data_IF_221774403429
#
_entry.id   IF_221774403429
#
_cell.length_a   1.000
_cell.length_b   1.000
_cell.length_c   1.000
_cell.angle_alpha   90.00
_cell.angle_beta   90.00
_cell.angle_gamma   90.00
#
_symmetry.space_group_name_H-M   'P 1'
#
loop_
_entity.id
_entity.type
_entity.pdbx_description
1 polymer ?
#
# COMPACT_ATOMS: atom_id res chain seq x y z
N UNK A 1 -12.39 -23.79 -0.20
CA UNK A 1 -13.23 -22.86 0.63
C UNK A 1 -14.02 -22.50 -0.27
N UNK A 2 -15.15 -22.57 -0.32
CA UNK A 2 -16.39 -22.33 -1.15
C UNK A 2 -16.92 -20.71 -1.21
N UNK A 3 -17.55 -20.25 -1.39
CA UNK A 3 -17.85 -19.03 -1.19
C UNK A 3 -18.69 -18.62 0.21
N UNK A 4 -19.46 -19.13 0.24
CA UNK A 4 -20.44 -19.14 1.95
C UNK A 4 -19.70 -19.45 2.74
N UNK A 5 -18.78 -20.48 3.06
CA UNK A 5 -17.51 -19.87 4.30
C UNK A 5 -16.46 -19.44 3.87
N UNK A 6 -16.32 -18.57 2.83
CA UNK A 6 -15.43 -17.40 3.02
C UNK A 6 -16.30 -16.34 3.05
N UNK A 7 -17.69 -15.86 3.08
CA UNK A 7 -18.39 -14.84 3.47
C UNK A 7 -18.66 -15.13 5.05
N UNK A 8 -18.77 -16.26 5.71
CA UNK A 8 -18.66 -16.38 7.31
C UNK A 8 -17.16 -16.26 8.10
N UNK A 9 -16.22 -16.80 7.37
CA UNK A 9 -15.09 -16.02 7.76
C UNK A 9 -14.99 -14.63 7.51
N UNK A 10 -14.90 -13.80 6.43
CA UNK A 10 -14.82 -12.31 6.78
C UNK A 10 -16.06 -11.29 7.67
N UNK A 11 -17.02 -11.86 7.63
CA UNK A 11 -17.47 -11.48 8.65
C UNK A 11 -17.26 -11.82 9.99
N UNK A 12 -17.10 -12.87 10.32
CA UNK A 12 -16.32 -12.80 11.94
C UNK A 12 -15.01 -11.94 12.32
N UNK A 13 -14.16 -11.92 10.31
CA UNK A 13 -12.67 -11.02 10.56
C UNK A 13 -12.97 -10.07 10.82
N UNK A 14 -14.12 -9.25 10.32
CA UNK A 14 -14.48 -7.81 10.26
C UNK A 14 -14.96 -7.14 11.65
N UNK A 15 -15.27 -8.00 12.69
CA UNK A 15 -15.95 -8.00 14.36
C UNK A 15 -14.61 -8.42 15.27
N UNK A 16 -13.37 -8.68 14.88
CA UNK A 16 -12.28 -9.07 15.14
C UNK A 16 -12.01 -10.20 15.96
N UNK A 17 -12.61 -11.21 15.57
CA UNK A 17 -12.33 -12.88 15.96
C UNK A 17 -11.24 -12.83 15.37
N UNK A 18 -10.36 -13.75 16.29
CA UNK A 18 -9.10 -14.03 15.61
C UNK A 18 -9.40 -15.48 15.00
N UNK A 19 -8.21 -15.39 14.11
CA UNK A 19 -8.01 -16.39 13.02
C UNK A 19 -8.15 -17.50 13.00
N UNK A 20 -7.34 -18.15 14.72
CA UNK A 20 -7.52 -19.49 14.86
C UNK A 20 -9.13 -19.92 15.52
N UNK A 21 -9.44 -18.99 16.13
CA UNK A 21 -10.84 -19.07 16.85
C UNK A 21 -12.07 -19.15 15.68
N UNK A 22 -11.95 -18.50 14.36
CA UNK A 22 -12.77 -19.11 13.47
C UNK A 22 -12.46 -20.29 12.88
N UNK A 23 -11.31 -20.55 13.04
CA UNK A 23 -10.78 -22.06 12.67
C UNK A 23 -11.86 -23.51 13.66
N UNK A 24 -11.47 -22.77 14.37
CA UNK A 24 -12.37 -23.61 15.58
C UNK A 24 -13.84 -23.13 15.56
N UNK A 25 -14.69 -23.13 15.54
CA UNK A 25 -15.90 -22.16 15.02
C UNK A 25 -16.08 -23.02 13.60
N UNK A 26 -15.87 -23.39 12.60
CA UNK A 26 -15.75 -23.96 11.56
C UNK A 26 -15.85 -25.77 12.47
N UNK A 27 -14.74 -26.06 12.71
CA UNK A 27 -14.72 -27.43 13.06
C UNK A 27 -15.99 -27.63 14.10
N UNK A 28 -16.56 -26.79 15.00
CA UNK A 28 -17.44 -27.04 15.88
C UNK A 28 -19.00 -27.16 15.19
N UNK A 29 -19.02 -26.66 14.29
CA UNK A 29 -20.29 -26.82 13.02
C UNK A 29 -19.95 -27.86 12.64
N UNK A 30 -18.89 -28.27 12.13
CA UNK A 30 -19.20 -29.74 11.27
C UNK A 30 -18.93 -30.92 11.79
N UNK A 31 -18.62 -30.58 13.48
CA UNK A 31 -18.73 -31.81 14.64
C UNK A 31 -17.80 -32.61 14.66
N UNK A 32 -16.71 -31.84 13.94
CA UNK A 32 -15.10 -32.57 13.64
C UNK A 32 -14.50 -32.01 12.86
N UNK A 33 -12.53 -32.30 13.30
CA UNK A 33 -11.86 -31.92 12.51
C UNK A 33 -11.83 -32.52 10.71
N UNK A 34 -12.27 -33.61 10.83
CA UNK A 34 -12.40 -34.18 9.91
C UNK A 34 -13.68 -34.42 8.63
N UNK A 35 -14.54 -33.96 9.29
CA UNK A 35 -15.95 -32.83 8.46
C UNK A 35 -15.38 -31.38 8.18
N UNK A 36 -14.64 -30.68 8.71
CA UNK A 36 -14.17 -29.52 7.76
C UNK A 36 -12.91 -29.40 6.44
N UNK A 37 -14.53 -29.32 4.97
CA UNK A 37 -13.92 -29.03 3.86
C UNK A 37 -12.49 -28.74 3.29
N UNK A 38 -11.68 -27.68 4.17
CA UNK A 38 -10.47 -26.97 3.74
C UNK A 38 -9.93 -27.25 4.85
N UNK A 39 -8.31 -27.17 4.93
CA UNK A 39 -7.12 -26.97 5.86
C UNK A 39 -7.16 -26.21 6.39
N UNK A 40 -6.97 -25.67 8.05
CA UNK A 40 -6.82 -24.32 8.70
C UNK A 40 -5.66 -23.74 7.88
N UNK A 41 -4.62 -24.34 7.51
CA UNK A 41 -3.86 -23.49 6.53
C UNK A 41 -4.30 -22.96 4.90
N UNK A 42 -5.30 -23.29 4.22
CA UNK A 42 -6.31 -22.60 3.09
C UNK A 42 -7.05 -21.33 3.93
N UNK A 43 -7.55 -21.34 5.25
CA UNK A 43 -8.06 -20.19 5.42
C UNK A 43 -6.74 -19.10 5.83
N UNK A 44 -5.84 -19.73 5.96
CA UNK A 44 -4.81 -18.49 6.12
C UNK A 44 -4.08 -18.66 4.81
N UNK A 45 -3.91 -19.07 3.91
CA UNK A 45 -3.60 -18.75 2.44
C UNK A 45 -4.48 -17.54 1.80
N UNK A 46 -6.38 -18.10 2.12
CA UNK A 46 -7.22 -17.07 1.51
C UNK A 46 -7.24 -15.77 2.18
N UNK A 47 -6.83 -15.67 3.55
CA UNK A 47 -6.81 -14.41 4.46
C UNK A 47 -5.61 -13.80 3.97
N UNK A 48 -4.48 -14.14 3.60
CA UNK A 48 -3.21 -13.49 2.81
C UNK A 48 -3.82 -13.02 1.80
N UNK A 49 -4.21 -14.04 0.43
CA UNK A 49 -4.18 -13.43 -0.51
C UNK A 49 -5.42 -12.27 -0.33
N UNK A 50 -6.41 -12.18 -0.05
CA UNK A 50 -7.65 -11.22 0.36
C UNK A 50 -6.68 -10.23 0.94
N UNK A 51 -5.71 -10.03 1.86
CA UNK A 51 -5.19 -8.99 2.52
C UNK A 51 -3.84 -8.25 1.08
N UNK A 52 -3.79 -9.44 0.36
CA UNK A 52 -3.24 -8.79 -1.14
C UNK A 52 -3.98 -8.23 -2.14
N UNK A 53 -4.93 -8.52 -1.90
CA UNK A 53 -6.03 -8.15 -3.11
C UNK A 53 -7.03 -6.74 -2.54
N UNK A 54 -7.20 -6.54 -1.48
CA UNK A 54 -8.21 -5.70 -0.77
C UNK A 54 -7.34 -4.82 -0.10
N UNK A 55 -7.01 -3.55 -0.96
CA UNK A 55 -7.17 -2.29 -1.02
C UNK A 55 -6.09 -1.84 0.03
N UNK A 56 -4.67 -1.98 0.50
CA UNK A 56 -4.59 -1.62 1.51
C UNK A 56 -3.18 -0.30 1.08
N UNK A 57 -2.76 -0.47 0.05
CA UNK A 57 -2.14 0.51 -0.68
C UNK A 57 -2.53 1.79 -1.16
N UNK A 58 -3.07 1.60 -2.41
CA UNK A 58 -3.53 2.88 -2.22
C UNK A 58 -4.49 3.71 -1.04
N UNK A 59 -5.14 3.13 -0.47
CA UNK A 59 -6.16 3.98 0.49
C UNK A 59 -5.12 4.14 1.92
N UNK A 60 -4.35 3.10 2.14
CA UNK A 60 -3.39 3.90 2.90
C UNK A 60 -1.90 5.01 2.40
N UNK A 61 -1.44 4.36 1.30
CA UNK A 61 -0.93 5.49 0.93
C UNK A 61 -1.52 7.39 0.84
N UNK A 62 -2.91 7.11 0.38
CA UNK A 62 -4.01 8.00 0.38
C UNK A 62 -3.96 8.66 1.76
N UNK A 63 -4.34 7.98 2.99
CA UNK A 63 -4.29 8.35 3.92
C UNK A 63 -3.11 8.78 4.93
N UNK A 64 -1.52 8.31 4.50
CA UNK A 64 -0.78 8.86 4.76
C UNK A 64 -0.57 10.04 4.11
N UNK A 65 -0.65 10.08 2.74
CA UNK A 65 -0.26 11.19 2.24
C UNK A 65 -1.70 12.94 2.69
N UNK A 66 -2.32 12.44 3.07
CA UNK A 66 -3.45 13.14 3.78
C UNK A 66 -3.28 13.33 5.17
N UNK A 67 -2.29 12.72 5.66
CA UNK A 67 -2.12 12.57 6.89
C UNK A 67 -1.07 13.36 6.87
N UNK A 68 -0.32 13.72 5.92
CA UNK A 68 0.91 14.46 6.07
C UNK A 68 0.63 16.00 5.26
N UNK A 69 -0.37 16.16 4.98
CA UNK A 69 -0.99 17.41 4.74
C UNK A 69 -1.74 17.80 6.10
N UNK A 70 -2.26 16.97 7.22
CA UNK A 70 -2.66 18.24 8.63
C UNK A 70 -1.35 17.62 9.02
N UNK A 71 -0.25 16.82 9.41
CA UNK A 71 0.71 16.75 10.15
C UNK A 71 1.49 18.26 9.48
N UNK A 72 1.65 18.52 8.45
CA UNK A 72 2.69 19.71 8.08
C UNK A 72 2.30 20.10 7.21
N UNK A 73 1.49 20.78 7.00
CA UNK A 73 1.15 22.16 6.26
C UNK A 73 2.05 22.82 5.18
N UNK A 74 2.91 22.99 6.06
CA UNK A 74 4.66 23.30 5.24
C UNK A 74 5.19 22.34 4.35
N UNK A 75 4.30 21.31 4.01
CA UNK A 75 5.33 20.27 2.94
C UNK A 75 4.77 20.63 1.63
N UNK A 76 3.75 21.09 0.95
CA UNK A 76 2.99 21.60 -0.01
C UNK A 76 4.08 23.30 -0.25
N UNK A 77 4.16 23.45 0.61
CA UNK A 77 4.97 24.87 0.31
C UNK A 77 6.15 24.89 -0.33
N UNK A 78 6.68 23.64 0.61
CA UNK A 78 7.87 22.68 0.27
C UNK A 78 8.49 22.29 -0.87
N UNK A 79 7.20 22.05 -1.29
CA UNK A 79 7.24 21.20 -3.15
C UNK A 79 7.09 21.97 -3.64
N UNK A 80 6.07 23.71 -3.30
CA UNK A 80 6.16 24.55 -4.20
C UNK A 80 7.17 25.34 -4.57
N UNK A 81 8.54 25.17 -3.99
CA UNK A 81 9.50 26.44 -3.93
C UNK A 81 10.59 25.00 -4.73
N UNK A 82 10.85 23.68 -3.50
CA UNK A 82 12.27 23.16 -3.94
C UNK A 82 11.30 21.69 -4.96
N UNK A 83 9.79 21.65 -5.10
CA UNK A 83 10.09 20.39 -5.48
C UNK A 83 10.28 20.44 -7.69
N UNK A 84 11.07 21.10 -8.06
CA UNK A 84 11.59 21.15 -9.31
C UNK A 84 11.94 19.62 -9.96
N UNK A 85 13.23 19.25 -8.53
CA UNK A 85 13.73 17.72 -9.07
C UNK A 85 12.92 16.93 -7.99
N UNK A 86 12.42 16.19 -8.33
CA UNK A 86 11.86 15.01 -7.47
C UNK A 86 12.69 13.49 -7.59
N UNK A 87 13.17 13.05 -6.74
CA UNK A 87 13.69 12.03 -6.34
C UNK A 87 12.68 11.21 -5.80
N UNK A 88 11.99 9.80 -6.84
CA UNK A 88 10.89 8.93 -7.03
C UNK A 88 11.44 7.42 -6.57
N UNK A 89 11.47 6.94 -5.79
CA UNK A 89 12.69 5.74 -5.62
C UNK A 89 11.82 4.73 -4.26
N UNK A 90 11.65 3.56 -5.13
CA UNK A 90 11.22 2.20 -3.82
C UNK A 90 12.32 1.28 -3.16
N UNK A 91 12.10 1.30 -2.11
CA UNK A 91 12.83 0.71 -1.22
C UNK A 91 12.53 -0.83 -1.66
N UNK A 92 13.64 -2.20 -2.12
CA UNK A 92 13.78 -3.25 -2.52
C UNK A 92 12.96 -4.15 -1.18
N UNK A 93 11.98 -4.43 -1.18
CA UNK A 93 11.12 -5.70 -0.56
C UNK A 93 11.72 -6.17 0.96
N UNK A 94 12.16 -4.82 1.67
CA UNK A 94 12.41 -4.97 3.48
C UNK A 94 11.53 -5.43 4.31
N UNK A 95 10.56 -5.60 3.97
CA UNK A 95 9.50 -6.23 5.38
C UNK A 95 8.49 -6.89 5.01
N UNK A 96 8.14 -7.79 6.41
CA UNK A 96 7.34 -9.42 6.38
C UNK A 96 6.63 -9.40 5.76
N UNK A 97 5.96 -8.26 4.41
CA UNK A 97 4.26 -8.27 3.92
C UNK A 97 5.00 -8.16 2.62
N UNK A 98 6.00 -8.09 1.68
CA UNK A 98 6.50 -7.90 0.50
C UNK A 98 6.39 -6.79 -0.54
N UNK A 99 5.93 -5.44 0.59
CA UNK A 99 5.65 -4.35 0.03
C UNK A 99 6.46 -3.12 -0.59
N UNK A 100 6.86 -2.78 -1.03
CA UNK A 100 7.79 -1.77 -1.50
C UNK A 100 7.09 -0.15 -0.71
N UNK A 101 8.00 -0.06 -0.32
CA UNK A 101 8.15 1.96 0.12
C UNK A 101 8.39 2.43 -0.58
N UNK A 102 7.88 3.51 -1.43
CA UNK A 102 8.07 4.28 -2.57
C UNK A 102 8.15 5.80 -1.59
N UNK A 103 9.20 6.45 -1.95
CA UNK A 103 9.60 8.05 -1.36
C UNK A 103 9.56 8.73 -2.22
N UNK A 104 9.03 10.11 -2.35
CA UNK A 104 9.12 11.22 -2.50
C UNK A 104 9.81 12.30 -1.85
N UNK A 105 11.02 12.58 -2.92
CA UNK A 105 11.48 13.22 -2.15
C UNK A 105 12.36 14.47 -3.28
N UNK A 106 13.17 15.55 -2.75
CA UNK A 106 13.72 16.35 -3.11
C UNK A 106 14.98 16.89 -2.48
N UNK A 107 15.58 18.27 -3.02
CA UNK A 107 16.49 18.85 -1.94
C UNK A 107 16.69 20.09 -1.94
N UNK A 108 16.41 20.95 -0.85
CA UNK A 108 16.73 22.58 -0.12
C UNK A 108 17.66 23.14 -1.12
N UNK A 109 17.46 24.47 -0.55
CA UNK A 109 19.19 25.45 -1.03
C UNK A 109 20.22 24.88 -0.06
N UNK A 110 19.95 24.39 0.89
CA UNK A 110 21.46 23.74 1.88
C UNK A 110 21.55 21.90 1.25
N UNK A 111 21.40 21.42 -0.20
CA UNK A 111 21.55 20.56 0.22
C UNK A 111 20.93 19.26 0.80
N UNK A 112 20.06 19.60 1.41
CA UNK A 112 19.43 19.13 2.61
C UNK A 112 18.23 17.88 2.16
N UNK A 113 18.39 16.57 2.12
CA UNK A 113 16.84 15.95 1.53
C UNK A 113 15.48 16.54 2.08
N UNK A 114 14.55 16.45 1.61
CA UNK A 114 13.02 16.95 1.55
C UNK A 114 12.45 15.63 1.35
N UNK A 115 11.40 15.25 2.49
CA UNK A 115 10.53 13.50 2.21
C UNK A 115 9.39 14.82 1.69
N UNK A 116 8.78 14.72 0.56
CA UNK A 116 7.34 15.81 -0.01
C UNK A 116 6.65 14.24 0.65
N UNK A 117 6.56 13.37 0.38
CA UNK A 117 5.63 12.24 0.65
C UNK A 117 5.94 10.23 0.40
N UNK A 118 5.15 9.70 1.55
CA UNK A 118 5.72 8.27 0.97
C UNK A 118 4.58 7.49 1.01
N UNK A 119 4.80 6.06 0.47
CA UNK A 119 3.52 5.99 0.15
C UNK A 119 3.87 3.85 0.11
N UNK A 120 3.19 3.18 0.76
CA UNK A 120 3.19 1.60 0.69
C UNK A 120 2.52 1.30 -0.60
N UNK A 121 3.12 0.32 -1.61
CA UNK A 121 2.98 -0.49 -2.54
C UNK A 121 2.60 -1.60 -2.96
N UNK A 122 1.48 -2.32 -3.10
CA UNK A 122 1.55 -3.84 -3.15
C UNK A 122 2.09 -4.60 -4.34
N UNK A 123 2.24 -3.68 -5.47
CA UNK A 123 2.95 -4.57 -6.38
C UNK A 123 3.47 -3.67 -7.07
N UNK A 124 4.81 -3.83 -8.09
CA UNK A 124 5.84 -2.67 -8.50
C UNK A 124 5.14 -2.76 -10.10
N UNK A 125 3.90 -2.86 -10.18
CA UNK A 125 3.50 -3.14 -11.57
C UNK A 125 3.25 -0.84 -12.68
N UNK A 126 3.22 -0.36 -13.56
CA UNK A 126 3.25 0.92 -14.26
C UNK A 126 1.83 0.98 -13.72
N UNK A 127 1.20 0.47 -13.40
CA UNK A 127 -0.73 1.27 -13.36
C UNK A 127 -0.62 1.76 -11.73
N UNK A 128 0.13 0.79 -10.77
CA UNK A 128 0.43 1.32 -9.40
C UNK A 128 1.14 2.62 -9.37
N UNK A 129 2.02 2.48 -10.24
CA UNK A 129 2.90 3.61 -10.08
C UNK A 129 2.70 5.16 -10.76
N UNK A 130 1.44 4.73 -11.87
CA UNK A 130 1.01 5.67 -12.55
C UNK A 130 -0.18 6.67 -11.55
N UNK A 131 -1.00 5.68 -11.11
CA UNK A 131 -1.85 5.95 -10.09
C UNK A 131 -1.17 6.55 -8.62
N UNK A 132 -0.73 6.33 -8.61
CA UNK A 132 0.06 6.94 -6.84
C UNK A 132 0.96 8.19 -7.71
N UNK A 133 1.59 8.45 -9.15
CA UNK A 133 2.02 9.72 -8.93
C UNK A 133 0.78 10.98 -9.17
N UNK A 134 -0.16 10.27 -9.64
CA UNK A 134 -1.57 10.98 -9.77
C UNK A 134 -1.72 11.48 -8.84
N UNK A 135 -1.93 10.93 -7.33
CA UNK A 135 -2.39 11.23 -6.49
C UNK A 135 -1.23 12.06 -5.69
N UNK A 136 -0.09 11.59 -6.15
CA UNK A 136 1.08 12.93 -5.57
C UNK A 136 0.99 14.31 -5.56
N UNK A 137 0.61 14.36 -7.28
CA UNK A 137 -0.18 15.67 -8.29
C UNK A 137 -0.76 16.39 -7.40
N UNK A 138 -1.78 15.52 -7.02
CA UNK A 138 -3.20 15.75 -6.38
C UNK A 138 -2.77 16.72 -4.99
N UNK A 139 -2.15 15.84 -4.00
CA UNK A 139 -1.95 16.25 -2.94
C UNK A 139 -0.79 17.23 -3.02
N UNK A 140 0.00 17.94 -3.88
CA UNK A 140 0.97 19.01 -4.36
C UNK A 140 0.38 20.26 -5.44
N UNK A 141 -1.36 19.92 -5.23
CA UNK A 141 -2.18 21.35 -5.69
C UNK A 141 -1.41 21.16 -7.22
N UNK A 142 -1.55 20.07 -8.40
CA UNK A 142 -1.04 19.85 -9.33
C UNK A 142 0.08 20.78 -9.88
N UNK A 143 1.36 20.19 -9.38
CA UNK A 143 2.43 21.55 -9.42
C UNK A 143 3.34 19.90 -9.54
N UNK A 144 3.36 19.91 -11.26
CA UNK A 144 4.24 18.98 -11.90
C UNK A 144 5.97 19.31 -11.82
N UNK A 145 6.60 18.11 -11.34
CA UNK A 145 8.24 18.39 -11.18
C UNK A 145 8.63 18.35 -12.99
N UNK A 146 9.66 19.27 -12.87
CA UNK A 146 10.70 19.63 -13.97
C UNK A 146 11.50 18.14 -14.18
N UNK A 147 11.86 17.72 -13.37
CA UNK A 147 12.99 16.38 -13.63
C UNK A 147 12.69 15.03 -12.23
N UNK A 148 12.14 14.06 -12.66
CA UNK A 148 12.21 13.13 -12.19
C UNK A 148 13.52 12.16 -12.29
N UNK A 149 13.88 11.93 -11.02
CA UNK A 149 14.63 11.14 -10.78
C UNK A 149 14.87 9.70 -10.09
N UNK A 150 14.94 8.75 -10.63
CA UNK A 150 14.69 7.21 -10.13
C UNK A 150 15.52 6.31 -10.53
N UNK A 151 15.38 5.20 -9.98
CA UNK A 151 16.43 3.99 -10.24
C UNK A 151 16.57 3.04 -11.63
N UNK A 152 15.71 3.70 -12.15
CA UNK A 152 15.25 3.00 -13.50
C UNK A 152 14.42 2.04 -13.74
N UNK A 153 14.05 1.38 -12.71
CA UNK A 153 12.85 0.34 -12.50
C UNK A 153 12.10 0.52 -14.07
N UNK A 154 11.86 -0.36 -14.49
CA UNK A 154 11.24 -0.34 -15.72
C UNK A 154 9.40 -0.10 -15.84
N UNK A 155 8.90 -0.15 -15.12
CA UNK A 155 7.75 -0.10 -14.35
C UNK A 155 7.61 1.12 -14.07
N UNK A 156 8.53 2.10 -13.40
CA UNK A 156 8.40 3.29 -13.07
C UNK A 156 9.11 4.51 -14.21
N UNK A 157 10.06 3.91 -15.13
CA UNK A 157 10.02 4.80 -16.29
C UNK A 157 8.64 4.69 -16.91
N UNK A 158 7.75 3.64 -17.32
CA UNK A 158 6.89 3.55 -18.26
C UNK A 158 6.03 4.79 -17.42
N UNK A 159 6.05 4.79 -15.89
CA UNK A 159 4.88 5.30 -15.46
C UNK A 159 5.00 6.86 -15.35
N UNK A 160 6.25 7.48 -15.99
CA UNK A 160 6.87 8.60 -15.75
C UNK A 160 6.66 9.47 -17.67
N UNK A 161 6.96 8.05 -18.28
CA UNK A 161 6.27 8.73 -19.92
C UNK A 161 4.80 8.84 -20.20
#
# INVERSE_FOLDING_TARGET
MNSAEIDQMNMMLKVGIKTPQIYASFVQTAGGYENVPFLKRDMYNRIDKQRRIIGGDASACLKLLQRMEVENPGIQLDYEIFGDVLAFDATYRKNKYMCPLVVFSGVNHHNQTIVFAAALIANETEETYKWLLQQFLEGMKDKAPVCVITDGHGAMKKAIE
#
